data_IF_791954852250
#
_entry.id   IF_791954852250
#
_cell.length_a   1.000
_cell.length_b   1.000
_cell.length_c   1.000
_cell.angle_alpha   90.00
_cell.angle_beta   90.00
_cell.angle_gamma   90.00
#
_symmetry.space_group_name_H-M   'P 1'
#
loop_
_entity.id
_entity.type
_entity.pdbx_description
1 polymer ?
#
# COMPACT_ATOMS: atom_id res chain seq x y z
N UNK A 1 10.25 15.38 29.09
CA UNK A 1 11.08 14.96 27.84
C UNK A 1 10.30 16.27 26.84
N UNK A 2 10.89 17.11 25.83
CA UNK A 2 10.14 17.93 24.74
C UNK A 2 10.67 17.30 23.74
N UNK A 3 9.66 17.17 22.69
CA UNK A 3 9.75 17.02 21.15
C UNK A 3 11.73 17.31 21.15
N UNK A 4 12.18 18.54 20.96
CA UNK A 4 14.12 18.62 21.23
C UNK A 4 14.92 17.79 21.35
N UNK A 5 14.50 17.39 23.28
CA UNK A 5 15.04 16.30 23.85
C UNK A 5 15.06 14.98 23.30
N UNK A 6 14.20 14.80 22.71
CA UNK A 6 13.59 13.52 21.92
C UNK A 6 14.63 13.44 21.12
N UNK A 7 14.79 14.37 20.18
CA UNK A 7 15.41 14.41 18.85
C UNK A 7 16.90 14.18 18.74
N UNK A 8 17.05 14.97 19.66
CA UNK A 8 18.55 15.30 20.33
C UNK A 8 19.44 14.15 21.08
N UNK A 9 18.54 13.26 21.86
CA UNK A 9 18.72 11.71 21.93
C UNK A 9 19.11 10.87 21.20
N UNK A 10 18.00 10.90 20.33
CA UNK A 10 18.17 9.55 19.22
C UNK A 10 19.13 10.54 18.49
N UNK A 11 19.68 11.42 18.07
CA UNK A 11 20.74 12.23 17.30
C UNK A 11 22.23 11.39 17.46
N UNK A 12 22.49 11.52 19.10
CA UNK A 12 23.31 11.29 19.97
C UNK A 12 23.58 9.63 19.96
N UNK A 13 22.81 8.89 20.11
CA UNK A 13 22.83 7.64 19.31
C UNK A 13 22.69 6.87 18.32
N UNK A 14 22.45 7.31 16.95
CA UNK A 14 22.53 6.84 16.10
C UNK A 14 24.23 7.54 15.48
N UNK A 15 24.78 8.47 15.82
CA UNK A 15 25.85 9.11 15.73
C UNK A 15 27.21 8.26 16.72
N UNK A 16 26.69 7.87 17.77
CA UNK A 16 27.62 6.78 18.54
C UNK A 16 27.65 5.16 17.38
N UNK A 17 26.90 5.03 16.73
CA UNK A 17 26.86 4.02 16.12
C UNK A 17 28.10 3.36 14.82
N UNK A 18 28.80 2.27 15.23
CA UNK A 18 29.24 1.99 13.79
C UNK A 18 28.84 1.85 12.18
N UNK A 19 29.26 2.39 11.09
CA UNK A 19 28.68 2.26 9.88
C UNK A 19 28.03 0.89 9.56
N UNK A 20 27.89 0.18 10.13
CA UNK A 20 27.47 -1.10 9.55
C UNK A 20 25.88 -1.15 10.34
N UNK A 21 26.30 -0.63 11.91
CA UNK A 21 24.64 -0.69 12.31
C UNK A 21 23.66 0.82 12.02
N UNK A 22 24.72 1.87 11.19
CA UNK A 22 23.79 2.88 10.90
C UNK A 22 23.18 2.13 9.33
N UNK A 23 23.46 1.48 8.94
CA UNK A 23 23.11 1.00 7.85
C UNK A 23 21.56 0.39 8.44
N UNK A 24 21.44 -0.56 9.27
CA UNK A 24 20.67 -1.28 9.69
C UNK A 24 19.63 -0.41 10.27
N UNK A 25 19.76 1.20 10.86
CA UNK A 25 19.06 1.29 11.74
C UNK A 25 18.35 2.65 10.44
N UNK A 26 19.49 3.09 9.55
CA UNK A 26 18.87 3.16 8.27
C UNK A 26 17.42 2.60 7.87
N UNK A 27 17.86 1.47 7.60
CA UNK A 27 16.42 0.81 7.35
C UNK A 27 15.12 0.49 7.84
N UNK A 28 15.14 0.77 8.89
CA UNK A 28 14.10 0.73 9.75
C UNK A 28 13.74 1.76 9.86
N UNK A 29 14.51 3.20 9.89
CA UNK A 29 14.15 4.31 9.62
C UNK A 29 13.15 4.60 8.39
N UNK A 30 13.84 4.17 7.15
CA UNK A 30 12.87 4.17 6.42
C UNK A 30 11.74 3.43 5.89
N UNK A 31 11.64 2.23 6.56
CA UNK A 31 10.84 1.35 6.61
C UNK A 31 9.38 2.42 7.14
N UNK A 32 9.68 2.58 8.36
CA UNK A 32 8.92 3.43 9.45
C UNK A 32 8.16 4.65 8.91
N UNK A 33 8.84 5.28 8.20
CA UNK A 33 8.37 7.01 7.47
C UNK A 33 7.88 6.40 6.02
N UNK A 34 8.29 5.50 5.32
CA UNK A 34 7.65 4.56 4.14
C UNK A 34 6.23 3.95 4.37
N UNK A 35 6.36 3.38 5.85
CA UNK A 35 4.88 2.34 6.01
C UNK A 35 3.79 3.28 6.33
N UNK A 36 4.44 4.76 6.82
CA UNK A 36 3.38 5.80 7.14
C UNK A 36 2.57 6.13 6.25
N UNK A 37 2.62 5.46 4.97
CA UNK A 37 2.02 6.21 3.47
C UNK A 37 0.23 5.24 3.39
N UNK A 38 0.70 4.21 4.71
CA UNK A 38 -0.41 3.13 4.68
C UNK A 38 -2.30 3.75 4.92
N UNK A 39 -2.21 4.94 4.98
CA UNK A 39 -3.60 5.71 5.07
C UNK A 39 -3.66 6.28 3.43
N UNK A 40 -2.72 6.79 2.54
CA UNK A 40 -2.42 6.99 1.53
C UNK A 40 -3.37 6.45 0.31
N UNK A 41 -3.82 5.33 0.63
CA UNK A 41 -3.66 4.26 -0.90
C UNK A 41 -5.22 4.22 -1.58
N UNK A 42 -6.00 5.09 -0.83
CA UNK A 42 -7.15 5.32 -1.43
C UNK A 42 -7.09 7.14 -1.81
N UNK A 43 -6.44 7.69 -1.84
CA UNK A 43 -6.15 8.98 -2.34
C UNK A 43 -4.99 9.36 -3.17
N UNK A 44 -4.61 7.86 -3.47
CA UNK A 44 -3.40 7.64 -4.31
C UNK A 44 -4.13 7.06 -5.87
N UNK A 45 -5.51 6.58 -5.48
CA UNK A 45 -6.36 6.26 -6.74
C UNK A 45 -6.46 7.16 -7.64
N UNK A 46 -6.21 7.54 -9.04
CA UNK A 46 -7.08 8.37 -9.92
C UNK A 46 -8.74 8.22 -9.59
N UNK A 47 -9.62 9.55 -9.83
CA UNK A 47 -10.50 9.66 -9.80
C UNK A 47 -11.63 7.93 -10.68
N UNK A 48 -10.76 7.57 -11.79
CA UNK A 48 -11.77 6.63 -12.44
C UNK A 48 -11.32 5.24 -11.60
N UNK A 49 -10.18 4.72 -10.66
CA UNK A 49 -10.15 3.64 -10.19
C UNK A 49 -11.27 4.20 -9.00
N UNK A 50 -11.06 5.47 -8.52
CA UNK A 50 -12.35 5.44 -6.92
C UNK A 50 -13.57 5.03 -7.76
N UNK A 51 -14.00 5.63 -8.61
CA UNK A 51 -15.37 5.68 -9.63
C UNK A 51 -15.14 4.03 -10.04
N UNK A 52 -14.61 3.47 -10.37
CA UNK A 52 -14.59 1.55 -11.02
C UNK A 52 -15.09 1.11 -9.51
N UNK A 53 -13.96 1.47 -8.64
CA UNK A 53 -14.32 0.67 -7.13
C UNK A 53 -15.76 0.33 -6.69
N UNK A 54 -16.14 2.00 -6.50
CA UNK A 54 -17.52 2.43 -6.51
C UNK A 54 -18.47 2.10 -6.98
N UNK A 55 -18.82 1.89 -8.42
CA UNK A 55 -19.98 1.09 -8.58
C UNK A 55 -19.43 -0.65 -9.04
N UNK A 56 -18.68 -0.82 -9.02
CA UNK A 56 -18.33 -2.42 -8.53
C UNK A 56 -18.81 -2.78 -6.80
N UNK A 57 -18.59 -1.67 -5.90
CA UNK A 57 -19.63 -2.39 -4.64
C UNK A 57 -20.90 -1.94 -5.04
N UNK A 58 -21.46 -0.92 -5.99
CA UNK A 58 -23.03 -1.20 -6.40
C UNK A 58 -23.55 -1.73 -7.18
N UNK A 59 -22.81 -2.85 -8.30
CA UNK A 59 -23.20 -3.46 -8.82
C UNK A 59 -23.12 -5.18 -7.79
N UNK A 60 -22.57 -5.58 -6.80
CA UNK A 60 -22.22 -6.58 -6.00
C UNK A 60 -23.89 -6.20 -4.97
N UNK A 61 -24.24 -4.80 -4.40
CA UNK A 61 -25.15 -4.92 -3.61
C UNK A 61 -27.04 -4.90 -4.30
N UNK A 62 -26.50 -4.66 -5.60
CA UNK A 62 -27.43 -4.95 -6.60
C UNK A 62 -27.27 -6.35 -7.02
N UNK A 63 -26.50 -7.32 -6.34
CA UNK A 63 -27.03 -8.35 -7.01
C UNK A 63 -26.72 -8.85 -7.96
N UNK A 64 -25.52 -8.03 -9.12
CA UNK A 64 -25.01 -8.01 -10.17
C UNK A 64 -23.82 -8.91 -10.54
N UNK A 65 -23.19 -9.08 -9.27
CA UNK A 65 -22.00 -10.37 -9.30
C UNK A 65 -22.20 -11.49 -9.97
N UNK A 66 -20.82 -11.51 -10.62
CA UNK A 66 -20.56 -12.65 -12.01
C UNK A 66 -19.77 -13.84 -11.00
N UNK A 67 -20.27 -14.69 -10.88
CA UNK A 67 -19.24 -15.85 -10.52
C UNK A 67 -17.61 -15.61 -11.34
N UNK A 68 -16.67 -15.86 -10.55
CA UNK A 68 -15.35 -15.86 -11.72
C UNK A 68 -14.95 -17.05 -12.35
N UNK A 69 -15.64 -18.47 -12.04
CA UNK A 69 -15.90 -19.54 -13.38
C UNK A 69 -16.12 -19.00 -14.28
N UNK A 70 -17.73 -18.46 -14.48
CA UNK A 70 -18.29 -17.97 -15.67
C UNK A 70 -17.63 -16.88 -16.56
N UNK A 71 -16.75 -15.89 -15.60
CA UNK A 71 -16.34 -14.85 -15.98
C UNK A 71 -14.90 -15.50 -16.85
N UNK A 72 -13.82 -16.45 -16.18
CA UNK A 72 -13.09 -17.28 -17.44
C UNK A 72 -13.50 -18.25 -18.08
N UNK A 73 -14.33 -19.05 -18.06
CA UNK A 73 -15.37 -19.85 -19.06
C UNK A 73 -15.71 -18.56 -20.52
N UNK A 74 -16.54 -17.71 -20.23
CA UNK A 74 -16.75 -16.91 -21.08
C UNK A 74 -15.10 -15.88 -22.09
N UNK A 75 -14.19 -16.25 -21.27
CA UNK A 75 -12.54 -15.34 -22.01
C UNK A 75 -12.38 -17.23 -22.33
N UNK A 76 -12.38 -17.57 -22.32
CA UNK A 76 -11.50 -19.42 -22.53
C UNK A 76 -12.53 -19.62 -24.12
N UNK A 77 -13.74 -19.48 -24.07
CA UNK A 77 -14.72 -19.32 -25.02
C UNK A 77 -14.58 -18.61 -26.16
N UNK A 78 -14.68 -17.27 -25.96
CA UNK A 78 -14.10 -15.99 -26.81
C UNK A 78 -12.61 -15.91 -27.39
N UNK A 79 -11.55 -16.50 -26.62
CA UNK A 79 -10.02 -16.61 -26.85
C UNK A 79 -9.87 -17.81 -27.10
N UNK A 80 -10.15 -18.91 -28.07
CA UNK A 80 -9.94 -20.09 -27.97
C UNK A 80 -8.09 -20.16 -28.13
N UNK A 81 -7.24 -21.45 -27.51
CA UNK A 81 -5.98 -21.91 -27.45
C UNK A 81 -5.68 -22.11 -29.20
N UNK A 82 -5.36 -21.42 -30.14
CA UNK A 82 -5.09 -22.02 -31.36
C UNK A 82 -4.35 -23.28 -31.14
#
# INVERSE_FOLDING_TARGET
>A
MTTSDLKLRIFRQIDALEKSKLEDVYGVILNYINGHKDISDWNMLSENQKIGISDAIEEIDANKGIAGAAVIEKFRKKYPRV
#
